data_IF_834310540699
#
_entry.id   IF_834310540699
#
_cell.length_a   1.000
_cell.length_b   1.000
_cell.length_c   1.000
_cell.angle_alpha   90.00
_cell.angle_beta   90.00
_cell.angle_gamma   90.00
#
_symmetry.space_group_name_H-M   'P 1'
#
loop_
_entity.id
_entity.type
_entity.pdbx_description
1 polymer ?
#
# COMPACT_ATOMS: atom_id res chain seq x y z
N UNK A 1 -10.91 10.49 23.46
CA UNK A 1 -11.11 9.08 22.20
C UNK A 1 -12.27 8.95 21.23
N UNK A 2 -12.08 8.80 19.95
CA UNK A 2 -13.24 8.66 18.72
C UNK A 2 -14.06 7.82 19.22
N UNK A 3 -15.02 7.30 19.72
CA UNK A 3 -15.69 5.89 19.34
C UNK A 3 -16.61 5.51 18.43
N UNK A 4 -15.80 4.58 18.26
CA UNK A 4 -16.65 3.66 16.79
C UNK A 4 -17.60 3.09 17.11
N UNK A 5 -18.57 3.37 15.80
CA UNK A 5 -20.07 2.93 15.61
C UNK A 5 -20.19 1.56 15.75
N UNK A 6 -20.67 0.12 16.26
CA UNK A 6 -20.83 -1.09 16.16
C UNK A 6 -21.23 -0.75 14.21
N UNK A 7 -20.52 -2.03 13.60
CA UNK A 7 -20.11 -2.25 12.51
C UNK A 7 -21.43 -2.45 11.72
N UNK A 8 -22.29 -2.11 10.53
CA UNK A 8 -23.07 -2.56 10.06
C UNK A 8 -22.51 -3.39 9.13
N UNK A 9 -23.71 -4.64 8.81
CA UNK A 9 -23.47 -5.52 7.62
C UNK A 9 -22.59 -4.82 6.39
N UNK A 10 -23.22 -3.52 5.87
CA UNK A 10 -23.06 -3.29 4.42
C UNK A 10 -21.81 -2.46 4.73
N UNK A 11 -21.44 -2.00 5.66
CA UNK A 11 -20.18 -0.95 6.03
C UNK A 11 -18.95 -1.85 5.73
N UNK A 12 -18.86 -3.29 5.70
CA UNK A 12 -18.01 -4.31 5.98
C UNK A 12 -17.97 -4.66 4.08
N UNK A 13 -18.48 -4.29 3.34
CA UNK A 13 -18.44 -4.27 1.92
C UNK A 13 -17.09 -3.79 1.75
N UNK A 14 -16.42 -3.87 0.57
CA UNK A 14 -15.02 -3.95 0.23
C UNK A 14 -15.02 -2.59 -0.56
N UNK A 15 -13.91 -1.43 -0.43
CA UNK A 15 -14.09 -0.35 -0.98
C UNK A 15 -13.63 -0.57 -2.15
N UNK A 16 -14.29 -0.03 -2.98
CA UNK A 16 -13.18 0.38 -5.05
C UNK A 16 -12.12 0.22 -4.64
N UNK A 17 -11.00 -0.62 -5.09
CA UNK A 17 -9.35 -0.23 -5.33
C UNK A 17 -9.06 -0.51 -6.72
N UNK A 18 -8.66 0.72 -7.00
CA UNK A 18 -7.79 0.04 -8.60
C UNK A 18 -6.69 -0.15 -8.49
N UNK A 19 -5.66 0.55 -7.60
CA UNK A 19 -4.16 0.35 -7.94
C UNK A 19 -3.91 0.01 -6.42
N UNK A 20 -3.49 -0.66 -6.34
CA UNK A 20 -2.09 -1.32 -4.62
C UNK A 20 -0.87 -0.83 -4.98
N UNK A 21 -0.11 0.04 -4.68
CA UNK A 21 1.04 0.89 -4.46
C UNK A 21 1.86 0.80 -3.55
N UNK A 22 2.83 -0.19 -3.61
CA UNK A 22 3.96 -0.58 -2.33
C UNK A 22 4.84 0.07 -2.67
N UNK A 23 5.16 0.85 -1.98
CA UNK A 23 6.51 1.72 -2.13
C UNK A 23 6.62 2.64 -0.56
N UNK A 24 7.78 3.03 -0.90
CA UNK A 24 8.46 4.30 0.05
C UNK A 24 7.52 5.77 0.09
N UNK A 25 7.73 6.48 1.00
CA UNK A 25 6.44 6.95 1.99
C UNK A 25 7.47 8.18 2.01
N UNK A 26 7.51 9.52 2.08
CA UNK A 26 8.10 10.75 2.92
C UNK A 26 7.12 11.51 3.17
N UNK A 27 7.64 12.61 4.63
CA UNK A 27 6.41 13.63 5.03
C UNK A 27 6.79 14.60 3.95
N UNK A 28 8.06 14.91 3.97
CA UNK A 28 8.25 15.48 3.53
C UNK A 28 9.02 16.11 1.68
N UNK A 29 8.22 15.71 0.55
CA UNK A 29 9.09 15.64 -0.73
C UNK A 29 7.96 15.14 -1.53
N UNK A 30 8.24 14.32 -3.11
CA UNK A 30 7.19 14.49 -3.62
C UNK A 30 7.57 12.52 -4.27
N UNK A 31 8.13 11.80 -3.21
CA UNK A 31 8.48 10.19 -4.05
C UNK A 31 7.91 9.10 -3.69
N UNK A 32 8.15 8.01 -4.18
CA UNK A 32 7.02 6.74 -3.59
C UNK A 32 5.84 6.95 -3.76
N UNK A 33 5.19 6.77 -2.49
CA UNK A 33 3.83 6.94 -2.30
C UNK A 33 3.05 8.57 -2.31
N UNK A 34 4.12 9.35 -1.69
CA UNK A 34 3.97 10.45 -1.54
C UNK A 34 3.77 11.71 -3.01
N UNK A 35 3.90 11.04 -4.14
CA UNK A 35 3.82 11.34 -5.68
C UNK A 35 2.71 10.71 -6.13
N UNK A 36 3.30 8.95 -6.21
CA UNK A 36 2.55 8.01 -6.97
C UNK A 36 0.38 8.04 -6.11
N UNK A 37 0.63 8.32 -5.01
CA UNK A 37 -1.21 8.70 -4.80
C UNK A 37 -1.74 9.95 -5.27
N UNK A 38 -1.59 10.82 -5.27
CA UNK A 38 -2.16 12.07 -6.18
C UNK A 38 -2.00 12.04 -7.33
N UNK A 39 -1.21 11.25 -8.19
CA UNK A 39 -1.23 11.27 -9.73
C UNK A 39 -2.33 10.15 -10.39
N UNK A 40 -1.63 9.43 -9.49
CA UNK A 40 -3.24 8.30 -9.63
C UNK A 40 -4.82 8.83 -9.56
N UNK A 41 -4.66 9.56 -8.25
CA UNK A 41 -6.13 10.23 -7.87
C UNK A 41 -6.24 11.47 -8.66
N UNK A 42 -5.58 11.83 -9.23
CA UNK A 42 -5.82 12.65 -10.29
C UNK A 42 -6.25 12.08 -11.71
N UNK A 43 -5.77 10.85 -11.86
CA UNK A 43 -6.78 10.09 -12.99
C UNK A 43 -7.83 9.49 -12.50
N UNK A 44 -8.50 9.89 -11.19
CA UNK A 44 -10.07 9.18 -11.33
C UNK A 44 -9.47 7.74 -10.65
N UNK A 45 -8.59 7.26 -10.17
CA UNK A 45 -8.08 5.94 -9.99
C UNK A 45 -7.87 5.62 -8.39
N UNK A 46 -8.55 5.01 -7.43
CA UNK A 46 -8.18 4.57 -6.08
C UNK A 46 -7.39 4.17 -5.48
N UNK A 47 -6.43 4.39 -4.86
CA UNK A 47 -5.14 4.01 -4.51
C UNK A 47 -5.27 2.99 -3.02
N UNK A 48 -4.85 1.76 -2.97
CA UNK A 48 -4.59 1.35 -1.32
C UNK A 48 -2.66 1.18 -1.63
N UNK A 49 -2.32 2.64 -0.67
CA UNK A 49 -0.81 2.83 -0.09
C UNK A 49 -0.29 2.08 0.29
N UNK A 50 0.56 1.09 0.62
CA UNK A 50 1.34 0.24 1.33
C UNK A 50 2.28 0.88 1.30
N UNK A 51 2.92 1.40 2.41
CA UNK A 51 4.10 1.84 3.02
C UNK A 51 5.54 0.59 3.09
N UNK A 52 6.57 0.84 2.34
CA UNK A 52 7.78 -0.37 2.36
C UNK A 52 8.64 0.34 3.72
N UNK A 53 8.67 1.73 3.69
CA UNK A 53 9.84 2.64 4.37
C UNK A 53 8.85 4.26 4.45
N UNK A 54 8.81 4.67 5.95
CA UNK A 54 8.29 5.81 5.83
C UNK A 54 9.58 6.73 6.38
N UNK A 55 9.84 7.87 5.81
CA UNK A 55 11.11 8.92 5.72
C UNK A 55 10.54 10.29 6.11
N UNK A 56 11.02 10.89 6.72
CA UNK A 56 10.81 12.36 7.33
C UNK A 56 10.83 12.94 5.71
N UNK A 57 11.80 13.06 4.88
CA UNK A 57 12.72 13.37 3.90
C UNK A 57 13.23 12.29 3.29
N UNK A 58 13.61 12.69 1.83
CA UNK A 58 15.12 11.70 0.77
C UNK A 58 15.87 11.98 1.39
N UNK A 59 17.56 10.75 1.04
CA UNK A 59 18.67 10.60 1.66
C UNK A 59 18.91 12.20 2.16
N UNK A 60 18.89 12.83 0.89
CA UNK A 60 19.70 14.26 0.35
C UNK A 60 19.88 15.20 1.55
N UNK A 61 19.17 15.40 2.41
CA UNK A 61 19.20 16.46 3.06
C UNK A 61 19.90 15.89 4.28
N UNK A 62 20.26 17.15 5.34
CA UNK A 62 21.33 16.80 6.26
C UNK A 62 21.08 15.93 7.42
N UNK A 63 19.90 16.04 7.50
CA UNK A 63 18.95 14.39 8.28
C UNK A 63 17.88 13.84 7.28
N UNK A 64 17.89 12.77 8.66
CA UNK A 64 16.32 11.63 7.83
C UNK A 64 16.35 10.99 8.73
N UNK A 65 14.90 10.79 9.49
CA UNK A 65 14.23 9.91 10.54
C UNK A 65 13.05 9.38 9.84
N UNK A 66 12.95 8.17 10.36
CA UNK A 66 12.25 7.07 9.95
C UNK A 66 12.91 5.91 9.62
N UNK A 67 12.59 4.51 8.74
CA UNK A 67 12.93 3.48 8.63
C UNK A 67 11.84 2.53 8.46
N UNK A 68 12.20 1.18 7.87
CA UNK A 68 11.35 0.44 7.00
C UNK A 68 9.92 0.16 8.02
N UNK A 69 9.28 0.10 7.56
CA UNK A 69 8.30 -0.56 8.13
C UNK A 69 8.20 -1.71 8.84
N UNK A 70 7.99 -2.53 9.55
CA UNK A 70 8.35 -4.13 10.54
C UNK A 70 7.73 -4.75 9.25
N UNK A 71 8.50 -6.05 9.62
CA UNK A 71 7.70 -6.86 8.10
C UNK A 71 6.28 -7.83 9.34
N UNK A 72 6.08 -7.58 9.89
CA UNK A 72 4.63 -8.35 10.56
C UNK A 72 3.94 -7.06 10.24
N UNK A 73 4.24 -5.80 9.98
CA UNK A 73 2.97 -4.94 9.86
C UNK A 73 2.67 -4.86 8.42
N UNK A 74 4.29 -4.81 7.23
CA UNK A 74 3.68 -4.84 6.55
C UNK A 74 3.29 -6.56 5.80
N UNK A 75 3.62 -7.48 6.33
CA UNK A 75 2.93 -8.49 5.59
C UNK A 75 1.33 -8.45 6.35
N UNK A 76 0.91 -8.02 7.35
CA UNK A 76 -0.70 -7.47 7.91
C UNK A 76 -1.37 -6.61 7.12
N UNK A 77 -0.59 -5.69 6.10
CA UNK A 77 -1.44 -4.62 5.26
C UNK A 77 -1.84 -5.51 4.14
N UNK A 78 -0.81 -6.37 3.52
CA UNK A 78 -1.41 -7.26 2.53
C UNK A 78 -2.23 -8.25 2.80
N UNK A 79 -2.02 -9.02 3.52
CA UNK A 79 -2.91 -10.13 4.06
C UNK A 79 -4.63 -9.79 4.83
N UNK A 80 -4.53 -8.22 5.17
CA UNK A 80 -5.66 -7.97 5.61
C UNK A 80 -6.83 -6.90 3.94
N UNK A 81 -5.74 -6.59 3.27
CA UNK A 81 -6.20 -5.87 1.85
C UNK A 81 -6.87 -7.33 0.92
N UNK A 82 -6.20 -8.85 1.20
CA UNK A 82 -7.00 -9.81 0.80
C UNK A 82 -8.35 -10.07 1.67
N UNK A 83 -7.83 -9.93 3.23
CA UNK A 83 -9.51 -10.19 3.68
C UNK A 83 -10.47 -9.58 3.44
N UNK A 84 -10.43 -8.06 3.34
CA UNK A 84 -11.04 -7.63 3.09
C UNK A 84 -12.18 -7.34 1.55
N UNK A 85 -11.34 -8.14 1.12
CA UNK A 85 -11.74 -8.23 -1.07
C UNK A 85 -11.34 -7.02 -1.54
N UNK A 86 -10.68 -6.45 -0.87
CA UNK A 86 -9.78 -5.09 -1.62
C UNK A 86 -9.32 -5.34 -2.85
N UNK A 87 -9.17 -6.55 -3.35
CA UNK A 87 -8.38 -6.71 -4.27
C UNK A 87 -9.16 -7.31 -5.37
N UNK A 88 -10.09 -7.20 -5.52
CA UNK A 88 -10.97 -7.90 -6.58
C UNK A 88 -11.06 -7.47 -7.85
N UNK A 89 -11.32 -5.70 -7.47
CA UNK A 89 -11.00 -4.66 -8.43
C UNK A 89 -9.84 -3.83 -8.60
N UNK A 90 -8.63 -4.86 -8.07
CA UNK A 90 -7.19 -4.49 -8.74
C UNK A 90 -7.09 -4.33 -10.12
N UNK A 91 -6.57 -3.08 -10.64
CA UNK A 91 -5.98 -3.53 -12.13
C UNK A 91 -4.51 -3.37 -12.12
N UNK A 92 -3.80 -2.52 -11.41
CA UNK A 92 -2.44 -2.56 -11.33
C UNK A 92 -1.86 -2.22 -9.97
N UNK A 93 -1.04 -3.46 -9.81
CA UNK A 93 -0.22 -3.38 -8.50
C UNK A 93 1.60 -2.76 -8.73
N UNK A 94 1.80 -1.51 -8.06
CA UNK A 94 2.71 -1.13 -8.52
C UNK A 94 3.88 -1.23 -7.06
N UNK A 95 5.13 -1.51 -7.59
CA UNK A 95 6.21 -1.93 -6.91
C UNK A 95 7.00 -1.27 -6.82
N UNK A 96 7.63 -0.37 -5.85
CA UNK A 96 8.78 0.43 -5.63
C UNK A 96 9.76 -0.19 -5.00
N UNK A 97 10.47 1.06 -4.54
CA UNK A 97 11.05 0.92 -2.82
C UNK A 97 10.93 0.13 -1.97
N UNK A 98 11.35 -1.34 -1.94
CA UNK A 98 11.07 -1.68 -0.59
C UNK A 98 12.03 -1.76 0.41
N UNK A 99 11.50 -2.07 1.67
CA UNK A 99 12.57 -1.82 2.94
C UNK A 99 13.62 -2.62 3.25
N UNK A 100 13.92 -3.81 2.04
CA UNK A 100 14.83 -4.91 2.57
C UNK A 100 13.98 -6.39 2.13
N UNK A 101 15.30 -7.37 1.55
CA UNK A 101 14.79 -8.60 1.16
C UNK A 101 13.48 -9.72 1.45
N UNK A 102 12.98 -9.39 2.88
CA UNK A 102 12.35 -9.96 3.60
C UNK A 102 11.05 -9.18 3.07
N UNK A 103 10.75 -8.04 3.02
CA UNK A 103 9.87 -7.23 2.31
C UNK A 103 9.25 -7.94 1.11
N UNK A 104 10.89 -8.06 0.27
CA UNK A 104 10.72 -8.38 -1.38
C UNK A 104 10.32 -10.17 -1.32
N UNK A 105 10.35 -10.54 -0.32
CA UNK A 105 9.68 -12.00 -0.21
C UNK A 105 8.69 -12.56 0.16
N UNK A 106 8.10 -11.26 0.62
CA UNK A 106 6.40 -11.45 1.18
C UNK A 106 6.11 -11.79 0.14
N UNK A 107 4.74 -12.44 -0.02
CA UNK A 107 3.83 -12.68 -0.87
C UNK A 107 3.34 -11.00 -1.23
N UNK A 108 3.11 -10.63 -2.56
CA UNK A 108 2.38 -9.83 -2.99
C UNK A 108 1.30 -9.60 -3.53
N UNK A 109 0.32 -8.72 -3.37
CA UNK A 109 -1.33 -9.01 -3.68
C UNK A 109 -0.97 -9.10 -4.93
N UNK A 110 -1.98 -10.29 -5.69
CA UNK A 110 -2.00 -10.40 -7.04
C UNK A 110 -3.64 -9.90 -7.45
N UNK A 111 -4.01 -8.96 -8.50
CA UNK A 111 -5.21 -8.61 -8.79
C UNK A 111 -6.04 -9.73 -9.95
N UNK A 112 -7.14 -9.84 -9.43
CA UNK A 112 -7.80 -11.24 -10.18
C UNK A 112 -7.40 -11.57 -11.36
N UNK A 113 -7.24 -10.37 -12.29
CA UNK A 113 -7.20 -10.49 -13.78
C UNK A 113 -5.21 -11.04 -13.97
N UNK A 114 -4.86 -11.55 -13.18
CA UNK A 114 -3.48 -11.97 -12.99
C UNK A 114 -3.64 -13.37 -13.15
N UNK A 115 -4.60 -14.13 -13.12
CA UNK A 115 -4.35 -15.25 -13.90
C UNK A 115 -4.06 -16.40 -12.38
N UNK A 116 -4.59 -17.84 -12.57
CA UNK A 116 -3.49 -18.63 -11.49
C UNK A 116 -2.03 -18.70 -12.25
N UNK A 117 -1.17 -18.90 -10.88
CA UNK A 117 -0.03 -19.25 -11.32
C UNK A 117 0.28 -19.53 -12.51
N UNK A 118 1.66 -19.44 -12.86
CA UNK A 118 1.54 -20.09 -14.12
C UNK A 118 2.69 -21.27 -13.90
N UNK A 119 2.19 -22.31 -14.01
CA UNK A 119 2.42 -23.43 -13.31
C UNK A 119 4.05 -23.94 -13.58
#
# INVERSE_FOLDING_TARGET
MMKLAAPNPQALAPLPIDVVSIQSQVVYGQVGNSVAVPVFNGFGLRVAAVPTVVLSNTPHYPSMHGGAVPLDWFEGYLADLGARGALAGVRVVQLGYLGGPAQAESPQPAPCWAGAPAG
#
